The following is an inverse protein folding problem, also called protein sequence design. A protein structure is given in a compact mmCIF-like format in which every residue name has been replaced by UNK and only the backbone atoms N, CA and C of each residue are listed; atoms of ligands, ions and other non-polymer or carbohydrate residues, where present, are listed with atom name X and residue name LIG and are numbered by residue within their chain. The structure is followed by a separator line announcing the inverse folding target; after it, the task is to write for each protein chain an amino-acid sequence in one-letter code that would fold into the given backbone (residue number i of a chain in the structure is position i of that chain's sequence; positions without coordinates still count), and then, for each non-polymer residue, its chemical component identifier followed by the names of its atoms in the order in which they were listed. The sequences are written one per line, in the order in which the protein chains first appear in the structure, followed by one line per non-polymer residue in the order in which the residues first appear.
data_IF_365929854436
#
_entry.id   IF_365929854436
#
_cell.length_a   1.000
_cell.length_b   1.000
_cell.length_c   1.000
_cell.angle_alpha   90.00
_cell.angle_beta   90.00
_cell.angle_gamma   90.00
#
_symmetry.space_group_name_H-M   'P 1'
#
loop_
_entity.id
_entity.type
_entity.pdbx_description
1 polymer ?
#
# COMPACT_ATOMS: atom_id res chain seq x y z
N UNK A 1 -11.39 53.56 -37.15
CA UNK A 1 -11.70 52.76 -38.11
C UNK A 1 -10.82 51.76 -38.77
N UNK A 2 -10.92 50.19 -38.35
CA UNK A 2 -12.04 49.51 -37.79
C UNK A 2 -10.70 48.32 -37.56
N UNK A 3 -10.87 47.46 -36.87
CA UNK A 3 -11.49 45.64 -36.65
C UNK A 3 -11.54 45.17 -35.49
N UNK A 4 -12.73 44.75 -34.66
CA UNK A 4 -13.05 43.90 -33.85
C UNK A 4 -12.94 42.45 -34.08
N UNK A 5 -11.49 42.06 -33.95
CA UNK A 5 -11.87 39.87 -34.23
C UNK A 5 -12.43 39.45 -33.60
N UNK A 6 -13.82 38.99 -34.11
CA UNK A 6 -14.89 37.79 -33.68
C UNK A 6 -13.92 36.93 -33.57
N UNK A 7 -13.73 36.16 -32.55
CA UNK A 7 -13.07 35.10 -31.74
C UNK A 7 -14.26 33.86 -32.63
N UNK A 8 -14.40 33.14 -33.76
CA UNK A 8 -14.62 32.36 -34.36
C UNK A 8 -14.43 30.55 -32.86
N UNK A 9 -15.48 30.33 -32.14
CA UNK A 9 -15.67 29.34 -31.55
C UNK A 9 -15.60 28.01 -32.49
N UNK A 10 -15.09 27.00 -32.39
CA UNK A 10 -14.55 25.68 -32.69
C UNK A 10 -15.21 24.80 -32.32
N UNK A 11 -15.92 24.69 -33.03
CA UNK A 11 -17.42 23.11 -33.12
C UNK A 11 -17.32 22.70 -34.34
N UNK A 12 -16.17 21.81 -34.47
CA UNK A 12 -15.60 20.61 -35.01
C UNK A 12 -17.02 19.76 -35.66
N UNK A 13 -18.22 20.20 -36.55
CA UNK A 13 -18.60 19.74 -37.68
C UNK A 13 -19.39 20.42 -38.76
N UNK A 14 -20.22 19.74 -39.62
CA UNK A 14 -20.69 19.85 -40.90
C UNK A 14 -21.43 21.09 -40.48
N UNK A 15 -21.35 22.33 -41.30
CA UNK A 15 -21.79 23.44 -41.01
C UNK A 15 -23.17 23.50 -40.56
N UNK A 16 -24.09 24.59 -40.49
CA UNK A 16 -25.60 24.57 -40.08
C UNK A 16 -25.91 24.43 -41.49
N UNK A 17 -27.40 24.23 -41.92
CA UNK A 17 -27.33 24.37 -43.02
C UNK A 17 -28.56 25.79 -43.28
N UNK A 18 -28.60 26.38 -42.13
CA UNK A 18 -28.95 27.54 -42.00
C UNK A 18 -28.30 28.82 -41.02
N UNK A 19 -28.73 29.94 -41.29
CA UNK A 19 -27.90 31.01 -40.25
C UNK A 19 -28.35 30.89 -38.47
N UNK A 20 -28.06 30.88 -38.04
CA UNK A 20 -28.17 30.75 -36.12
C UNK A 20 -29.08 32.28 -36.38
N UNK A 21 -28.74 33.61 -37.06
CA UNK A 21 -29.62 35.22 -37.50
C UNK A 21 -30.96 34.66 -37.69
N UNK A 22 -31.09 33.38 -38.55
CA UNK A 22 -32.48 33.84 -39.70
C UNK A 22 -33.55 32.83 -38.25
N UNK A 23 -33.07 32.06 -37.33
CA UNK A 23 -33.79 31.75 -36.24
C UNK A 23 -34.25 32.77 -35.58
N UNK A 24 -33.58 33.61 -35.11
CA UNK A 24 -33.64 34.77 -33.88
C UNK A 24 -34.83 35.72 -35.04
N UNK A 25 -34.35 36.19 -35.89
CA UNK A 25 -35.40 36.74 -36.42
C UNK A 25 -37.12 36.28 -36.52
N UNK A 26 -37.12 35.12 -36.89
CA UNK A 26 -38.29 34.46 -37.29
C UNK A 26 -38.83 34.42 -35.79
N UNK A 27 -38.39 34.05 -34.73
CA UNK A 27 -38.85 34.45 -33.48
C UNK A 27 -39.48 35.79 -32.81
N UNK A 28 -38.71 36.64 -33.52
CA UNK A 28 -38.75 38.00 -33.03
C UNK A 28 -39.56 38.67 -34.02
N UNK A 29 -40.04 38.55 -35.51
CA UNK A 29 -41.43 38.34 -36.25
C UNK A 29 -42.51 37.59 -35.37
N UNK A 30 -42.63 36.58 -35.50
CA UNK A 30 -43.67 36.05 -34.58
C UNK A 30 -44.05 36.61 -33.32
N UNK A 31 -43.22 37.16 -32.74
CA UNK A 31 -43.39 37.99 -31.41
C UNK A 31 -43.92 39.28 -31.62
N UNK A 32 -43.84 40.02 -32.65
CA UNK A 32 -44.03 41.12 -33.27
C UNK A 32 -45.33 41.09 -33.88
N UNK A 33 -45.85 40.40 -34.51
CA UNK A 33 -46.92 39.44 -35.06
C UNK A 33 -47.98 38.93 -33.23
N UNK A 34 -47.49 38.87 -32.80
CA UNK A 34 -48.55 38.84 -31.35
C UNK A 34 -48.23 37.12 -30.84
N UNK A 35 -47.58 36.82 -31.52
CA UNK A 35 -47.52 35.42 -31.22
C UNK A 35 -46.72 35.03 -29.55
N UNK A 36 -47.49 34.05 -28.62
CA UNK A 36 -46.43 33.82 -27.53
C UNK A 36 -45.57 33.03 -27.87
N UNK A 37 -44.47 32.88 -26.74
CA UNK A 37 -42.98 31.95 -27.05
C UNK A 37 -43.31 30.99 -26.93
N UNK A 38 -44.44 30.66 -26.13
CA UNK A 38 -45.28 28.64 -26.34
C UNK A 38 -45.62 28.61 -27.88
N UNK A 39 -46.15 29.63 -28.51
CA UNK A 39 -46.60 29.43 -30.27
C UNK A 39 -45.55 29.03 -30.72
N UNK A 40 -44.28 29.89 -30.69
CA UNK A 40 -42.85 29.87 -31.54
C UNK A 40 -41.90 28.56 -31.29
N UNK A 41 -42.90 27.37 -31.14
CA UNK A 41 -42.16 26.63 -31.09
C UNK A 41 -41.21 26.05 -31.96
N UNK A 42 -40.37 24.97 -31.69
CA UNK A 42 -39.09 24.55 -32.93
C UNK A 42 -39.81 23.82 -34.06
N UNK A 43 -41.38 23.26 -34.06
CA UNK A 43 -41.93 23.31 -35.38
C UNK A 43 -42.19 23.81 -35.96
N UNK A 44 -42.76 25.44 -35.01
CA UNK A 44 -43.20 27.12 -36.50
C UNK A 44 -42.24 27.36 -37.01
N UNK A 45 -40.53 27.35 -35.94
CA UNK A 45 -39.42 27.72 -36.73
C UNK A 45 -39.18 26.87 -37.90
N UNK A 46 -38.97 25.53 -37.44
CA UNK A 46 -38.52 24.88 -38.73
C UNK A 46 -39.51 24.76 -39.90
N UNK A 47 -41.03 25.48 -39.71
CA UNK A 47 -42.03 25.48 -40.39
C UNK A 47 -41.39 26.77 -41.28
N UNK A 48 -41.66 27.62 -40.78
CA UNK A 48 -40.76 28.93 -41.50
C UNK A 48 -39.54 29.16 -42.34
N UNK A 49 -38.33 28.32 -41.47
CA UNK A 49 -37.14 27.94 -41.94
C UNK A 49 -36.89 26.96 -43.65
N UNK A 50 -38.05 26.14 -43.57
CA UNK A 50 -38.43 25.83 -44.65
C UNK A 50 -39.52 26.93 -45.79
N UNK A 51 -40.51 27.56 -45.43
CA UNK A 51 -41.43 28.07 -46.24
C UNK A 51 -40.88 28.86 -46.54
N UNK A 52 -39.95 30.12 -45.87
CA UNK A 52 -39.82 31.47 -46.30
C UNK A 52 -38.01 31.05 -46.63
N UNK A 53 -37.08 30.35 -46.05
CA UNK A 53 -36.07 30.82 -46.45
C UNK A 53 -35.47 29.38 -47.20
N UNK A 54 -36.03 28.23 -47.70
CA UNK A 54 -35.42 27.44 -48.48
C UNK A 54 -34.59 26.14 -47.99
N UNK A 55 -34.69 26.41 -46.77
CA UNK A 55 -33.77 25.28 -45.81
C UNK A 55 -34.79 23.89 -46.24
N UNK A 56 -33.77 22.91 -47.36
CA UNK A 56 -34.68 21.63 -47.55
C UNK A 56 -33.61 20.89 -47.04
N UNK A 57 -32.29 20.94 -46.90
CA UNK A 57 -31.72 20.21 -46.43
C UNK A 57 -31.65 19.81 -45.00
N UNK A 58 -31.87 18.32 -44.29
CA UNK A 58 -32.43 17.72 -43.14
C UNK A 58 -31.71 18.58 -42.09
N UNK A 59 -32.76 19.79 -41.29
CA UNK A 59 -32.59 20.47 -40.04
C UNK A 59 -32.34 19.29 -38.63
N UNK A 60 -31.39 19.59 -38.51
CA UNK A 60 -30.96 18.58 -36.93
C UNK A 60 -32.01 18.85 -36.14
N UNK A 61 -32.47 18.42 -35.52
CA UNK A 61 -33.87 18.84 -34.39
C UNK A 61 -33.03 19.31 -32.89
N UNK A 62 -31.97 19.32 -32.78
CA UNK A 62 -31.33 19.51 -31.31
C UNK A 62 -30.54 20.46 -31.78
N UNK A 63 -30.06 20.55 -32.99
CA UNK A 63 -29.18 22.19 -33.16
C UNK A 63 -30.04 22.98 -32.84
N UNK A 64 -31.37 23.32 -33.89
CA UNK A 64 -32.32 23.70 -34.06
C UNK A 64 -32.95 24.08 -32.49
N UNK A 65 -33.56 23.10 -31.77
CA UNK A 65 -34.08 23.05 -30.35
C UNK A 65 -33.02 24.06 -29.14
N UNK A 66 -31.75 24.13 -29.73
CA UNK A 66 -30.91 24.81 -29.36
C UNK A 66 -31.04 26.14 -29.16
N UNK A 67 -31.01 26.13 -30.46
CA UNK A 67 -31.31 27.88 -30.92
C UNK A 67 -32.47 28.70 -30.55
N UNK A 68 -33.29 27.98 -30.78
CA UNK A 68 -34.82 28.40 -30.33
C UNK A 68 -35.08 28.86 -28.88
N UNK A 69 -34.48 27.86 -27.83
CA UNK A 69 -34.51 27.95 -26.71
C UNK A 69 -33.22 28.86 -26.40
N UNK A 70 -31.96 29.24 -26.69
CA UNK A 70 -31.41 30.09 -26.71
C UNK A 70 -32.08 31.41 -26.76
N UNK A 71 -32.56 31.69 -28.18
CA UNK A 71 -33.37 33.27 -28.66
C UNK A 71 -34.05 33.28 -27.76
N UNK A 72 -35.15 32.45 -27.34
CA UNK A 72 -36.50 32.69 -25.94
C UNK A 72 -35.85 33.34 -24.44
N UNK A 73 -34.46 32.61 -24.27
CA UNK A 73 -34.01 32.79 -23.34
C UNK A 73 -33.61 34.36 -23.34
N UNK A 74 -32.96 34.67 -24.32
CA UNK A 74 -32.28 36.42 -24.65
C UNK A 74 -33.59 37.26 -24.81
N UNK A 75 -34.48 36.77 -25.41
CA UNK A 75 -35.84 37.62 -25.67
C UNK A 75 -36.25 38.07 -24.12
N UNK A 76 -36.41 36.91 -23.39
CA UNK A 76 -36.83 36.55 -21.96
C UNK A 76 -36.51 37.66 -20.91
N UNK A 77 -34.57 37.60 -21.27
CA UNK A 77 -33.49 38.37 -20.23
C UNK A 77 -33.82 39.81 -20.69
N UNK A 78 -33.83 40.31 -21.95
CA UNK A 78 -34.34 41.39 -22.03
C UNK A 78 -35.56 42.47 -21.78
N UNK A 79 -36.49 41.39 -21.76
CA UNK A 79 -37.53 42.11 -21.68
C UNK A 79 -37.79 42.12 -20.18
N UNK A 80 -37.13 41.42 -19.59
CA UNK A 80 -37.12 41.51 -17.82
C UNK A 80 -36.29 42.62 -17.35
N UNK A 81 -34.94 42.80 -17.90
CA UNK A 81 -34.38 44.03 -17.92
C UNK A 81 -34.91 44.89 -18.00
N UNK A 82 -35.75 44.97 -19.41
CA UNK A 82 -36.24 46.60 -19.65
C UNK A 82 -37.95 46.97 -18.51
N UNK A 83 -38.82 45.84 -18.12
CA UNK A 83 -39.35 45.38 -16.90
C UNK A 83 -38.42 46.11 -15.73
N UNK A 84 -37.67 45.60 -15.14
CA UNK A 84 -36.76 45.98 -14.31
C UNK A 84 -35.71 47.66 -14.26
N UNK A 85 -36.13 47.94 -15.84
CA UNK A 85 -35.27 49.08 -15.59
C UNK A 85 -37.08 50.22 -15.78
N UNK A 86 -37.94 49.56 -15.40
CA UNK A 86 -38.91 50.93 -15.55
C UNK A 86 -39.18 51.12 -13.74
N UNK A 87 -38.45 50.33 -12.71
CA UNK A 87 -38.40 50.12 -11.59
C UNK A 87 -38.07 51.95 -10.76
N UNK A 88 -38.61 52.69 -10.22
CA UNK A 88 -37.89 53.83 -9.96
C UNK A 88 -36.74 53.30 -8.73
N UNK A 89 -35.52 54.44 -9.00
CA UNK A 89 -34.41 53.85 -8.24
C UNK A 89 -34.30 54.00 -7.02
N UNK A 90 -35.18 54.81 -6.31
CA UNK A 90 -35.12 53.88 -4.94
C UNK A 90 -35.21 52.60 -4.31
N UNK A 91 -36.10 51.83 -5.48
CA UNK A 91 -36.66 50.49 -5.26
C UNK A 91 -35.64 49.36 -5.35
N UNK A 92 -35.14 49.89 -6.58
CA UNK A 92 -34.35 49.19 -6.90
C UNK A 92 -32.52 49.09 -5.99
N UNK A 93 -32.33 50.85 -5.42
CA UNK A 93 -31.00 51.14 -4.35
C UNK A 93 -31.77 49.90 -3.33
N UNK A 94 -32.74 49.87 -2.56
CA UNK A 94 -33.09 49.34 -1.51
C UNK A 94 -32.84 48.11 -1.63
N UNK A 95 -33.53 46.95 -2.34
CA UNK A 95 -33.10 45.92 -3.21
C UNK A 95 -31.73 45.92 -3.03
N UNK A 96 -30.85 46.45 -4.14
CA UNK A 96 -29.27 46.48 -4.11
C UNK A 96 -28.87 45.69 -2.64
N UNK A 97 -28.99 46.75 -2.09
CA UNK A 97 -28.69 47.15 -0.37
C UNK A 97 -28.66 46.28 0.35
N UNK A 98 -30.49 45.45 0.40
CA UNK A 98 -30.42 44.61 0.80
C UNK A 98 -30.03 43.22 0.41
N UNK A 99 -29.70 43.32 -0.81
CA UNK A 99 -29.02 42.35 -1.24
C UNK A 99 -27.50 42.26 -1.05
N UNK A 100 -27.00 43.24 -1.23
CA UNK A 100 -26.11 43.17 -0.16
C UNK A 100 -25.26 43.15 1.51
N UNK A 101 -26.33 43.30 2.09
CA UNK A 101 -26.49 42.99 3.59
C UNK A 101 -26.49 41.54 3.71
N UNK A 102 -27.57 40.67 2.63
CA UNK A 102 -27.75 39.06 2.61
C UNK A 102 -26.48 38.56 2.65
N UNK A 103 -25.82 39.18 1.69
CA UNK A 103 -24.49 38.65 0.95
C UNK A 103 -23.26 38.15 1.64
N UNK A 104 -23.63 39.94 2.48
CA UNK A 104 -22.33 39.69 3.35
C UNK A 104 -22.16 38.78 5.02
N UNK A 105 -24.14 38.95 5.20
CA UNK A 105 -24.19 37.84 6.35
C UNK A 105 -23.72 36.34 5.84
N UNK A 106 -24.25 35.97 4.65
CA UNK A 106 -23.79 34.41 4.20
C UNK A 106 -22.37 34.55 4.28
N UNK A 107 -21.58 35.11 4.31
CA UNK A 107 -20.03 34.84 3.72
C UNK A 107 -19.40 35.33 5.09
N UNK A 108 -20.03 35.88 6.56
CA UNK A 108 -19.35 35.59 7.30
C UNK A 108 -20.05 33.89 8.30
N UNK A 109 -21.34 34.06 7.74
CA UNK A 109 -21.65 32.57 8.53
C UNK A 109 -20.88 31.49 7.68
N UNK A 110 -20.26 31.47 6.06
CA UNK A 110 -19.73 30.38 5.80
C UNK A 110 -18.19 30.73 6.33
N UNK A 111 -17.57 31.99 6.35
CA UNK A 111 -16.33 31.96 6.70
C UNK A 111 -16.02 31.62 8.44
N UNK A 112 -17.24 31.64 9.38
CA UNK A 112 -17.59 31.31 10.57
C UNK A 112 -17.26 29.84 10.67
N UNK A 113 -18.16 29.09 9.65
CA UNK A 113 -18.11 27.31 9.62
C UNK A 113 -16.96 27.37 9.10
N UNK A 114 -16.49 27.57 8.03
CA UNK A 114 -14.90 27.36 7.54
C UNK A 114 -14.01 27.21 8.69
N UNK A 115 -13.90 28.39 9.54
CA UNK A 115 -12.64 28.87 10.49
C UNK A 115 -12.87 27.30 11.76
N UNK A 116 -14.13 27.22 11.78
CA UNK A 116 -14.34 25.98 12.73
C UNK A 116 -13.98 24.96 12.60
N UNK A 117 -14.20 24.48 11.11
CA UNK A 117 -13.69 23.43 10.25
C UNK A 117 -12.72 23.16 10.33
N UNK A 118 -11.35 24.10 9.58
CA UNK A 118 -10.63 23.96 9.98
C UNK A 118 -9.60 23.86 11.11
N UNK A 119 -10.47 25.04 12.26
CA UNK A 119 -9.20 24.20 13.83
C UNK A 119 -9.99 22.79 13.95
N UNK A 120 -10.65 22.24 13.55
CA UNK A 120 -11.01 21.07 13.89
C UNK A 120 -10.09 19.96 13.32
N UNK A 121 -10.05 20.17 11.82
CA UNK A 121 -9.02 19.52 11.01
C UNK A 121 -7.53 19.71 11.54
N UNK A 122 -7.31 21.07 11.96
CA UNK A 122 -5.55 21.16 12.36
C UNK A 122 -5.91 20.16 13.78
N UNK A 123 -6.56 20.40 14.77
CA UNK A 123 -5.93 19.72 15.87
C UNK A 123 -5.87 18.35 15.57
N UNK A 124 -6.62 17.30 15.20
CA UNK A 124 -6.98 16.16 14.31
C UNK A 124 -5.49 15.69 13.43
N UNK A 125 -5.26 17.18 12.99
CA UNK A 125 -3.74 16.26 12.49
C UNK A 125 -2.50 16.48 13.34
N UNK A 126 -2.69 17.25 14.06
CA UNK A 126 -1.74 17.41 15.39
C UNK A 126 -2.00 16.21 15.61
N UNK A 127 -3.00 15.67 16.57
CA UNK A 127 -3.11 14.09 17.21
C UNK A 127 -2.59 13.37 16.48
N UNK A 128 -2.98 13.26 15.22
CA UNK A 128 -2.32 11.92 14.46
C UNK A 128 -0.71 12.49 13.87
N UNK A 129 -0.15 13.47 14.63
CA UNK A 129 0.97 14.04 14.70
C UNK A 129 1.87 13.54 15.55
N UNK A 130 1.36 13.05 17.17
CA UNK A 130 1.43 13.04 18.17
C UNK A 130 1.74 10.90 18.13
N UNK A 131 0.55 10.45 17.53
CA UNK A 131 0.20 9.51 17.82
C UNK A 131 1.30 8.34 16.87
N UNK A 132 1.41 9.27 15.31
CA UNK A 132 2.44 8.58 14.74
C UNK A 132 4.05 8.52 15.53
N UNK A 133 4.59 9.84 15.78
CA UNK A 133 5.97 9.84 16.61
C UNK A 133 5.80 8.79 18.06
N UNK A 134 4.47 8.45 18.45
CA UNK A 134 4.86 7.51 19.43
C UNK A 134 4.83 6.32 19.04
N UNK A 135 4.12 5.74 17.60
CA UNK A 135 4.40 4.40 17.47
C UNK A 135 5.72 4.21 16.59
N UNK A 136 6.26 5.48 15.73
CA UNK A 136 7.68 5.30 15.29
C UNK A 136 8.79 5.08 16.81
N UNK A 137 8.52 6.14 17.90
CA UNK A 137 9.57 5.33 19.12
C UNK A 137 8.86 3.86 19.44
N UNK A 138 8.08 3.57 19.67
CA UNK A 138 7.96 2.29 20.02
C UNK A 138 8.19 1.02 18.86
N UNK A 139 8.01 1.24 17.58
CA UNK A 139 9.15 0.58 16.43
C UNK A 139 10.40 0.65 16.79
N UNK A 140 11.28 1.76 17.25
CA UNK A 140 12.16 1.69 17.47
C UNK A 140 12.99 0.45 18.19
N UNK A 141 12.21 1.13 19.39
CA UNK A 141 12.09 0.27 20.25
C UNK A 141 12.22 -1.68 20.83
N UNK A 142 11.00 -1.70 19.88
CA UNK A 142 11.02 -3.28 19.41
C UNK A 142 12.26 -3.87 18.27
N UNK A 143 12.86 -2.83 17.32
CA UNK A 143 13.31 -3.25 16.50
C UNK A 143 14.49 -3.16 17.38
N UNK A 144 15.16 -2.59 18.62
CA UNK A 144 16.37 -2.73 19.15
C UNK A 144 16.07 -4.21 20.05
N UNK A 145 15.20 -4.18 20.76
CA UNK A 145 14.60 -5.51 21.23
C UNK A 145 14.88 -6.67 20.10
N UNK A 146 14.27 -6.53 19.20
CA UNK A 146 14.53 -7.57 18.34
C UNK A 146 15.89 -7.96 18.18
N UNK A 147 16.64 -7.06 17.76
CA UNK A 147 17.99 -7.27 17.19
C UNK A 147 19.18 -7.75 18.62
N UNK A 148 18.35 -7.40 19.93
CA UNK A 148 19.23 -8.20 21.29
C UNK A 148 18.78 -9.64 21.39
N UNK A 149 17.67 -9.36 20.65
CA UNK A 149 17.27 -11.15 21.02
C UNK A 149 18.04 -12.04 19.92
N UNK A 150 18.14 -11.54 18.21
CA UNK A 150 18.95 -12.27 17.65
C UNK A 150 20.08 -12.48 17.79
N UNK A 151 20.87 -11.53 18.70
CA UNK A 151 22.34 -11.62 18.71
C UNK A 151 22.88 -13.10 19.93
N UNK A 152 21.72 -12.49 20.94
CA UNK A 152 21.29 -13.88 21.83
C UNK A 152 21.25 -14.73 21.38
N UNK A 153 20.43 -15.50 20.49
CA UNK A 153 20.19 -16.07 19.66
C UNK A 153 21.19 -17.12 19.26
N UNK A 154 21.74 -15.91 18.76
CA UNK A 154 22.88 -16.52 17.95
C UNK A 154 24.31 -16.99 18.48
N UNK A 155 24.54 -16.37 19.93
CA UNK A 155 25.22 -17.22 21.11
C UNK A 155 25.60 -18.16 21.61
N UNK A 156 23.92 -18.35 21.91
CA UNK A 156 23.06 -19.55 22.29
C UNK A 156 23.49 -20.94 21.03
N UNK A 157 23.03 -20.67 19.76
CA UNK A 157 23.46 -21.30 18.98
C UNK A 157 25.23 -21.63 18.27
N UNK A 158 25.91 -20.62 19.01
CA UNK A 158 27.66 -20.77 18.82
C UNK A 158 27.83 -22.01 19.65
N UNK A 159 27.37 -21.70 21.05
CA UNK A 159 27.68 -22.44 22.29
C UNK A 159 27.28 -24.04 22.14
N UNK A 160 25.60 -23.64 21.35
CA UNK A 160 25.66 -25.28 21.51
C UNK A 160 26.08 -25.67 20.41
N UNK A 161 26.83 -25.27 19.73
CA UNK A 161 27.54 -26.15 18.07
C UNK A 161 28.83 -26.58 18.90
N UNK A 162 29.87 -25.54 19.68
CA UNK A 162 30.54 -26.10 20.64
C UNK A 162 30.51 -27.68 21.74
N UNK A 163 29.29 -27.35 22.18
CA UNK A 163 28.83 -28.37 22.52
C UNK A 163 28.45 -29.94 22.23
N UNK A 164 28.10 -29.61 21.07
CA UNK A 164 28.41 -30.65 20.49
C UNK A 164 29.29 -31.65 19.52
N UNK A 165 30.55 -30.67 19.54
CA UNK A 165 31.57 -30.94 18.89
C UNK A 165 32.62 -31.77 20.33
N UNK A 166 32.26 -30.68 21.22
CA UNK A 166 33.11 -31.36 22.71
C UNK A 166 32.51 -32.81 22.86
N UNK A 167 30.61 -32.90 23.16
CA UNK A 167 30.11 -34.45 22.82
C UNK A 167 30.72 -35.43 21.96
N UNK A 168 30.80 -34.89 21.05
CA UNK A 168 31.79 -35.73 19.77
C UNK A 168 32.76 -36.61 19.88
N UNK A 169 33.73 -35.24 20.37
CA UNK A 169 34.93 -35.56 21.05
C UNK A 169 35.31 -36.84 22.42
N UNK A 170 34.15 -36.20 23.41
CA UNK A 170 34.27 -37.23 24.02
C UNK A 170 33.49 -38.47 24.41
N UNK A 171 32.77 -38.58 23.17
CA UNK A 171 32.39 -39.96 22.52
C UNK A 171 33.19 -41.12 21.79
N UNK A 172 34.01 -40.14 21.30
CA UNK A 172 34.60 -40.58 20.68
C UNK A 172 36.24 -41.59 21.08
N UNK A 173 36.25 -41.02 22.30
CA UNK A 173 37.35 -41.36 23.47
C UNK A 173 36.57 -41.94 24.50
N UNK A 174 35.52 -42.17 24.24
CA UNK A 174 35.07 -43.34 25.02
C UNK A 174 34.60 -44.55 23.80
N UNK A 175 34.31 -44.19 22.84
CA UNK A 175 34.26 -45.80 22.28
C UNK A 175 36.07 -46.03 21.84
N UNK A 176 36.96 -45.16 22.05
CA UNK A 176 38.14 -45.95 21.81
C UNK A 176 38.72 -46.14 22.79
N UNK A 177 38.45 -46.02 24.47
CA UNK A 177 38.69 -46.44 25.63
C UNK A 177 37.95 -47.90 25.75
N UNK A 178 36.45 -47.68 25.29
CA UNK A 178 35.83 -49.11 25.27
C UNK A 178 36.44 -50.48 24.44
N UNK A 179 37.12 -50.04 23.39
CA UNK A 179 37.96 -51.26 22.61
C UNK A 179 39.40 -51.56 23.33
N UNK A 180 40.08 -50.90 23.93
CA UNK A 180 41.08 -51.02 24.28
C UNK A 180 40.84 -51.83 25.65
N UNK A 181 40.05 -51.25 25.96
CA UNK A 181 39.65 -52.88 27.50
C UNK A 181 39.45 -54.04 27.27
N UNK A 182 38.34 -53.60 25.51
CA UNK A 182 37.93 -55.05 24.92
C UNK A 182 38.90 -55.73 25.03
N UNK A 183 40.47 -54.75 24.20
CA UNK A 183 41.65 -55.57 24.25
C UNK A 183 42.20 -56.63 24.99
N UNK A 184 42.50 -54.93 26.08
CA UNK A 184 43.00 -56.08 27.34
C UNK A 184 42.25 -57.30 27.97
N UNK A 185 40.95 -57.36 28.15
CA UNK A 185 40.20 -57.92 28.61
C UNK A 185 40.00 -59.62 27.85
N UNK A 186 40.22 -59.20 26.67
CA UNK A 186 40.66 -60.47 25.39
C UNK A 186 42.04 -61.01 25.73
N UNK A 187 42.97 -60.18 25.72
CA UNK A 187 44.16 -60.70 26.28
C UNK A 187 44.40 -62.29 27.41
N UNK A 188 44.93 -63.01 27.15
CA UNK A 188 44.56 -63.75 28.30
C UNK A 188 45.71 -63.41 29.44
N UNK A 189 45.09 -63.29 30.76
CA UNK A 189 45.39 -62.83 31.91
C UNK A 189 47.32 -63.11 32.03
N UNK A 190 47.87 -62.78 32.51
CA UNK A 190 49.63 -63.08 32.17
C UNK A 190 49.45 -64.65 33.50
N UNK A 191 48.39 -64.43 34.06
CA UNK A 191 48.19 -66.04 34.75
C UNK A 191 48.12 -67.04 33.60
N UNK A 192 46.88 -66.61 32.97
CA UNK A 192 46.30 -67.83 32.29
C UNK A 192 47.66 -68.44 31.08
N UNK A 193 48.09 -67.78 30.69
CA UNK A 193 49.37 -67.84 29.87
C UNK A 193 50.67 -68.46 30.48
N UNK A 194 50.70 -68.05 31.79
CA UNK A 194 51.70 -68.33 32.46
C UNK A 194 50.87 -70.32 32.80
N UNK A 195 50.00 -70.50 33.38
CA UNK A 195 49.22 -71.61 33.80
C UNK A 195 49.23 -72.60 32.31
N UNK A 196 49.34 -72.01 31.18
CA UNK A 196 49.18 -72.66 29.92
C UNK A 196 50.41 -73.13 29.46
N UNK A 197 51.27 -72.01 29.68
CA UNK A 197 52.93 -72.33 29.78
C UNK A 197 53.29 -73.30 30.84
N UNK A 198 53.08 -73.62 32.10
CA UNK A 198 53.12 -74.50 32.99
C UNK A 198 52.33 -75.65 32.72
N UNK A 199 51.29 -75.89 32.00
CA UNK A 199 50.52 -77.24 31.21
C UNK A 199 51.66 -77.79 30.63
N UNK A 200 52.97 -77.03 29.68
CA UNK A 200 53.49 -77.63 28.80
C UNK A 200 54.45 -78.44 28.96
N UNK A 201 54.36 -80.28 29.28
CA UNK A 201 55.06 -80.75 29.73
C UNK A 201 56.84 -81.19 29.81
N UNK A 202 57.39 -80.28 28.79
CA UNK A 202 58.63 -79.76 28.59
C UNK A 202 59.14 -78.78 29.41
N UNK A 203 58.36 -77.26 29.75
CA UNK A 203 58.58 -76.41 31.03
C UNK A 203 58.30 -76.91 32.24
N UNK A 204 57.90 -77.91 32.51
CA UNK A 204 57.53 -78.98 33.56
C UNK A 204 58.67 -79.54 33.90
N UNK A 205 59.43 -80.48 32.84
CA UNK A 205 60.79 -80.73 33.09
C UNK A 205 61.20 -80.46 33.20
N UNK A 206 61.37 -79.39 32.89
CA UNK A 206 62.94 -78.65 32.52
C UNK A 206 62.90 -77.79 34.42
N UNK A 207 61.36 -77.16 34.51
CA UNK A 207 61.71 -77.05 36.34
C UNK A 207 61.73 -77.94 37.18
N UNK A 208 61.38 -79.28 36.66
CA UNK A 208 61.47 -80.40 37.71
C UNK A 208 63.27 -80.54 37.97
N UNK A 209 64.06 -80.86 36.78
CA UNK A 209 64.84 -80.82 36.05
C UNK A 209 66.12 -79.92 37.45
N UNK A 210 65.67 -78.87 37.27
CA UNK A 210 66.19 -77.65 37.55
C UNK A 210 66.23 -77.85 39.10
N UNK A 211 64.73 -77.99 39.95
CA UNK A 211 64.84 -78.51 41.07
C UNK A 211 65.37 -79.22 41.73
N UNK A 212 65.70 -80.31 40.93
CA UNK A 212 66.02 -81.99 41.73
C UNK A 212 67.63 -81.28 41.76
N UNK A 213 67.96 -80.70 40.51
CA UNK A 213 69.50 -80.11 41.00
C UNK A 213 70.11 -79.33 41.73
N UNK A 214 68.73 -78.54 42.60
CA UNK A 214 69.00 -77.35 44.19
C UNK A 214 68.86 -78.42 44.77
N UNK A 215 67.90 -79.58 45.02
CA UNK A 215 67.88 -80.26 45.96
C UNK A 215 69.06 -81.16 46.27
N UNK A 216 69.42 -81.36 45.27
CA UNK A 216 70.71 -82.57 45.38
C UNK A 216 72.29 -81.60 45.69
N UNK A 217 72.31 -80.19 44.86
CA UNK A 217 72.93 -79.09 45.54
C UNK A 217 73.20 -79.26 47.20
N UNK A 218 71.73 -78.97 47.88
CA UNK A 218 71.39 -78.75 49.19
C UNK A 218 71.60 -80.04 50.23
N UNK A 219 72.07 -81.31 50.33
CA UNK A 219 72.29 -82.55 50.69
C UNK A 219 73.39 -82.82 50.97
N UNK A 220 74.53 -82.54 51.91
CA UNK A 220 75.67 -82.99 52.31
C UNK A 220 75.50 -84.28 52.79
N UNK A 221 76.56 -85.52 51.90
CA UNK A 221 77.12 -86.59 52.38
C UNK A 221 77.72 -86.92 53.51
N UNK A 222 77.28 -87.58 54.44
CA UNK A 222 77.54 -88.24 55.82
C UNK A 222 78.34 -89.19 55.35
N UNK A 223 79.51 -89.45 55.44
CA UNK A 223 80.09 -90.36 55.01
C UNK A 223 81.48 -90.82 55.45
N UNK A 224 81.93 -91.16 56.40
CA UNK A 224 83.39 -91.39 57.15
C UNK A 224 84.23 -90.24 57.75
#
# INVERSE_FOLDING_TARGET
MEKSKHTKSSSGGRPLSYDPDLVHNIITKGLAEGMSLTDLSLGYVKEKLREEHGVTDTIRKEALEALVKAAHAEITEAKNQALLATLPNEISAAVSTAMAATEREIMLVVARQHSTSQAMADRKCEELRTDKRNAQYRVIELESELAEEKAARKEIAEERELLIEELAKVREGLRIARTDMERISSEPAGVDRLLAELRNPKIRDDIRATLSEIIIQQTPSTGS
#
